data_IF_715691111694
#
_entry.id   IF_715691111694
#
_cell.length_a   1.000
_cell.length_b   1.000
_cell.length_c   1.000
_cell.angle_alpha   90.00
_cell.angle_beta   90.00
_cell.angle_gamma   90.00
#
_symmetry.space_group_name_H-M   'P 1'
#
loop_
_entity.id
_entity.type
_entity.pdbx_description
1 polymer ?
#
# COMPACT_ATOMS: atom_id res chain seq x y z
N UNK A 1 -75.54 -29.04 -44.26
CA UNK A 1 -74.43 -30.20 -43.67
C UNK A 1 -73.41 -29.62 -42.88
N UNK A 2 -73.00 -28.35 -42.78
CA UNK A 2 -72.05 -27.68 -41.92
C UNK A 2 -71.80 -27.52 -40.48
N UNK A 3 -73.10 -28.41 -39.55
CA UNK A 3 -72.49 -28.17 -38.23
C UNK A 3 -72.05 -29.42 -37.57
N UNK A 4 -71.89 -30.16 -38.15
CA UNK A 4 -71.73 -31.58 -37.12
C UNK A 4 -70.06 -31.91 -36.84
N UNK A 5 -69.36 -31.06 -37.84
CA UNK A 5 -68.03 -31.47 -37.95
C UNK A 5 -67.55 -30.24 -36.91
N UNK A 6 -68.14 -29.45 -36.94
CA UNK A 6 -67.55 -28.19 -35.87
C UNK A 6 -67.78 -28.73 -34.74
N UNK A 7 -68.36 -29.39 -34.06
CA UNK A 7 -68.32 -30.02 -32.62
C UNK A 7 -67.75 -31.22 -32.76
N UNK A 8 -67.51 -31.72 -33.30
CA UNK A 8 -66.31 -32.89 -33.06
C UNK A 8 -64.95 -32.74 -33.07
N UNK A 9 -64.58 -31.37 -34.14
CA UNK A 9 -63.38 -30.92 -33.42
C UNK A 9 -63.01 -29.88 -32.07
N UNK A 10 -64.28 -28.95 -31.91
CA UNK A 10 -64.38 -28.97 -30.26
C UNK A 10 -64.35 -30.01 -29.46
N UNK A 11 -64.61 -31.26 -29.35
CA UNK A 11 -64.28 -32.49 -28.18
C UNK A 11 -63.77 -32.77 -28.39
N UNK A 12 -62.56 -32.86 -29.26
CA UNK A 12 -61.26 -33.22 -29.38
C UNK A 12 -60.14 -32.26 -28.69
N UNK A 13 -60.40 -31.35 -28.65
CA UNK A 13 -59.73 -29.98 -27.72
C UNK A 13 -59.92 -30.14 -26.56
N UNK A 14 -61.14 -30.40 -25.88
CA UNK A 14 -61.45 -30.70 -24.47
C UNK A 14 -61.00 -32.08 -23.97
N UNK A 15 -60.55 -32.92 -24.85
CA UNK A 15 -60.03 -34.52 -24.17
C UNK A 15 -58.79 -34.40 -23.87
N UNK A 16 -57.84 -33.09 -24.62
CA UNK A 16 -56.44 -33.50 -24.45
C UNK A 16 -55.45 -32.90 -22.76
N UNK A 17 -56.60 -32.18 -22.30
CA UNK A 17 -55.64 -31.71 -20.66
C UNK A 17 -56.52 -33.00 -19.56
N UNK A 18 -56.71 -33.94 -19.79
CA UNK A 18 -57.28 -35.07 -18.96
C UNK A 18 -55.79 -36.27 -19.47
N UNK A 19 -55.18 -35.63 -20.18
CA UNK A 19 -53.75 -37.07 -19.56
C UNK A 19 -53.56 -36.93 -18.39
N UNK A 20 -53.47 -37.62 -17.26
CA UNK A 20 -52.67 -37.54 -15.87
C UNK A 20 -51.46 -36.91 -16.82
N UNK A 21 -51.02 -35.98 -15.68
CA UNK A 21 -49.23 -35.70 -15.69
C UNK A 21 -48.72 -37.42 -15.21
N UNK A 22 -48.05 -37.63 -16.15
CA UNK A 22 -47.34 -38.63 -15.30
C UNK A 22 -46.43 -37.87 -14.71
N UNK A 23 -46.45 -38.49 -13.20
CA UNK A 23 -46.00 -38.95 -12.23
C UNK A 23 -44.63 -38.28 -12.19
N UNK A 24 -43.50 -38.00 -12.60
CA UNK A 24 -41.84 -37.89 -12.48
C UNK A 24 -41.80 -39.11 -11.63
N UNK A 25 -41.38 -40.46 -12.16
CA UNK A 25 -41.00 -41.44 -11.31
C UNK A 25 -39.92 -40.79 -10.73
N UNK A 26 -39.86 -40.61 -9.29
CA UNK A 26 -38.64 -40.39 -8.43
C UNK A 26 -37.80 -41.61 -8.98
N UNK A 27 -36.62 -40.85 -9.25
CA UNK A 27 -35.74 -42.03 -9.80
C UNK A 27 -35.22 -43.07 -8.49
N UNK A 28 -34.95 -44.61 -9.06
CA UNK A 28 -34.49 -45.35 -7.85
C UNK A 28 -33.50 -45.16 -7.17
N UNK A 29 -32.58 -44.57 -7.60
CA UNK A 29 -31.64 -43.72 -6.62
C UNK A 29 -31.45 -42.40 -7.27
N UNK A 30 -31.00 -41.43 -6.63
CA UNK A 30 -30.72 -39.85 -6.51
C UNK A 30 -30.05 -39.45 -5.81
N UNK A 31 -29.16 -38.27 -5.54
CA UNK A 31 -28.69 -37.37 -5.36
C UNK A 31 -28.90 -35.81 -4.96
N UNK A 32 -28.55 -35.34 -3.99
CA UNK A 32 -29.39 -33.55 -4.05
C UNK A 32 -28.11 -33.31 -2.87
N UNK A 33 -27.09 -31.95 -3.77
CA UNK A 33 -26.09 -31.40 -3.28
C UNK A 33 -26.50 -30.15 -3.02
N UNK A 34 -26.89 -29.31 -1.59
CA UNK A 34 -27.16 -28.19 -1.04
C UNK A 34 -25.46 -27.49 -0.21
N UNK A 35 -25.05 -26.42 -0.30
CA UNK A 35 -24.29 -25.98 0.10
C UNK A 35 -24.36 -24.50 0.76
N UNK A 36 -23.94 -23.93 1.73
CA UNK A 36 -24.77 -22.10 2.27
C UNK A 36 -23.93 -21.41 1.44
N UNK A 37 -22.64 -21.67 0.85
CA UNK A 37 -22.41 -20.78 0.17
C UNK A 37 -21.42 -20.38 0.69
N UNK A 38 -19.53 -19.65 0.50
CA UNK A 38 -18.69 -19.27 0.86
C UNK A 38 -18.86 -18.33 0.89
N UNK A 39 -18.21 -17.35 2.63
CA UNK A 39 -18.50 -15.70 2.56
C UNK A 39 -17.45 -15.68 2.20
N UNK A 40 -17.31 -14.13 2.24
CA UNK A 40 -16.00 -13.47 1.29
C UNK A 40 -14.65 -13.66 2.38
N UNK A 41 -13.54 -14.18 1.47
CA UNK A 41 -12.42 -14.35 2.45
C UNK A 41 -12.17 -13.32 2.87
N UNK A 42 -11.35 -12.90 4.08
CA UNK A 42 -10.33 -11.48 4.24
C UNK A 42 -8.94 -12.00 3.73
N UNK A 43 -8.46 -11.23 3.16
CA UNK A 43 -6.73 -11.38 2.94
C UNK A 43 -6.38 -10.43 3.70
N UNK A 44 -7.03 -9.71 4.78
CA UNK A 44 -6.11 -8.64 5.27
C UNK A 44 -4.61 -8.95 5.99
N UNK A 45 -3.44 -8.83 5.91
CA UNK A 45 -2.52 -9.06 6.56
C UNK A 45 -2.77 -9.17 8.18
N UNK A 46 -3.50 -8.37 8.73
CA UNK A 46 -4.34 -8.52 10.66
C UNK A 46 -5.53 -9.41 10.55
N UNK A 47 -5.89 -9.84 9.52
CA UNK A 47 -7.48 -10.47 9.64
C UNK A 47 -7.44 -11.42 8.90
N UNK A 48 -6.47 -12.11 8.18
CA UNK A 48 -6.82 -13.80 7.41
C UNK A 48 -7.13 -14.78 8.33
N UNK A 49 -8.44 -15.60 7.59
CA UNK A 49 -8.67 -16.72 7.93
C UNK A 49 -9.51 -17.61 6.92
N UNK A 50 -8.86 -18.86 6.89
CA UNK A 50 -9.66 -19.36 5.90
C UNK A 50 -10.97 -19.62 6.09
N UNK A 51 -11.86 -19.33 4.93
CA UNK A 51 -13.27 -19.58 4.76
C UNK A 51 -13.82 -21.40 4.74
N UNK A 52 -14.81 -21.20 5.38
CA UNK A 52 -15.75 -22.44 5.80
C UNK A 52 -17.05 -22.42 4.98
N UNK A 53 -16.77 -23.56 4.41
CA UNK A 53 -18.64 -23.32 3.68
C UNK A 53 -18.76 -24.90 3.86
N UNK A 54 -20.26 -25.31 4.84
CA UNK A 54 -20.79 -26.39 4.84
C UNK A 54 -21.63 -26.73 3.51
N UNK A 55 -21.29 -28.24 3.09
CA UNK A 55 -21.89 -29.15 2.04
C UNK A 55 -23.24 -29.43 2.99
N UNK A 56 -24.32 -29.98 1.74
CA UNK A 56 -25.10 -31.29 2.67
C UNK A 56 -25.35 -31.98 1.24
N UNK A 57 -25.04 -33.45 1.58
CA UNK A 57 -25.16 -34.32 0.38
C UNK A 57 -26.27 -35.29 1.07
N UNK A 58 -27.36 -35.23 -0.04
CA UNK A 58 -28.48 -36.27 0.74
C UNK A 58 -29.07 -37.35 -0.50
N UNK A 59 -29.20 -38.62 -0.01
CA UNK A 59 -29.19 -39.78 -0.76
C UNK A 59 -31.39 -39.61 -0.88
N UNK A 60 -31.46 -39.26 -2.36
CA UNK A 60 -32.98 -39.12 -2.77
C UNK A 60 -33.35 -40.17 -2.76
N UNK A 61 -32.45 -41.20 -2.93
CA UNK A 61 -33.35 -42.57 -3.63
C UNK A 61 -34.77 -43.25 -2.88
N UNK A 62 -35.29 -43.50 -2.96
CA UNK A 62 -36.33 -44.56 -1.68
C UNK A 62 -36.43 -45.57 -1.50
N UNK A 63 -35.27 -46.77 -1.84
CA UNK A 63 -34.97 -47.40 -1.26
C UNK A 63 -33.10 -47.66 -1.26
N UNK A 64 -32.35 -48.24 -0.20
CA UNK A 64 -31.14 -48.49 -0.61
C UNK A 64 -29.87 -47.31 0.24
N UNK A 65 -28.92 -47.91 0.16
CA UNK A 65 -27.71 -47.16 0.26
C UNK A 65 -27.07 -46.93 -0.68
N UNK A 66 -26.54 -45.29 -1.31
CA UNK A 66 -25.81 -45.04 -2.50
C UNK A 66 -24.58 -44.80 -1.89
N UNK A 67 -23.41 -44.81 -2.90
CA UNK A 67 -22.09 -44.49 -2.69
C UNK A 67 -22.01 -43.34 -3.72
N UNK A 68 -21.72 -42.13 -3.01
CA UNK A 68 -21.66 -41.33 -3.58
C UNK A 68 -20.07 -40.29 -3.65
N UNK A 69 -19.83 -39.94 -5.19
CA UNK A 69 -18.36 -39.57 -5.04
C UNK A 69 -18.40 -37.97 -5.33
N UNK A 70 -17.99 -37.39 -4.41
CA UNK A 70 -17.47 -35.92 -4.68
C UNK A 70 -15.92 -35.39 -5.21
N UNK A 71 -16.61 -34.84 -6.25
CA UNK A 71 -15.40 -34.00 -7.27
C UNK A 71 -15.59 -32.30 -7.42
N UNK A 72 -14.79 -32.26 -7.70
CA UNK A 72 -14.58 -30.30 -7.97
C UNK A 72 -13.96 -30.34 -9.35
N UNK A 73 -14.26 -28.70 -9.70
CA UNK A 73 -13.69 -27.93 -10.48
C UNK A 73 -13.60 -26.49 -9.73
N UNK A 74 -11.65 -26.24 -10.03
CA UNK A 74 -11.38 -25.04 -9.08
C UNK A 74 -10.56 -24.36 -9.62
N UNK A 75 -10.79 -22.92 -10.15
CA UNK A 75 -9.67 -22.02 -10.88
C UNK A 75 -9.19 -21.22 -9.87
N UNK A 76 -8.55 -21.61 -8.59
CA UNK A 76 -8.14 -20.62 -7.72
C UNK A 76 -6.72 -20.70 -7.94
N UNK A 77 -6.07 -21.70 -9.03
CA UNK A 77 -4.48 -21.69 -9.54
C UNK A 77 -3.64 -21.72 -8.34
N UNK A 78 -2.60 -20.57 -7.98
CA UNK A 78 -1.36 -20.95 -7.30
C UNK A 78 -2.03 -19.79 -6.19
N UNK A 79 -2.99 -19.30 -6.04
CA UNK A 79 -3.02 -18.03 -5.32
C UNK A 79 -4.28 -18.30 -3.93
N UNK A 80 -5.21 -19.28 -4.10
CA UNK A 80 -6.23 -20.07 -3.45
C UNK A 80 -6.48 -21.30 -3.48
N UNK A 81 -6.86 -22.09 -2.65
CA UNK A 81 -6.54 -23.56 -2.45
C UNK A 81 -7.96 -23.87 -1.96
N UNK A 82 -8.79 -25.16 -2.09
CA UNK A 82 -9.74 -25.09 -2.34
C UNK A 82 -9.39 -26.85 -1.54
N UNK A 83 -9.96 -26.83 -0.60
CA UNK A 83 -10.00 -28.37 0.56
C UNK A 83 -11.21 -29.07 0.86
N UNK A 84 -11.02 -30.50 0.87
CA UNK A 84 -12.63 -31.12 1.37
C UNK A 84 -13.61 -31.03 0.54
N UNK A 85 -13.68 -30.72 -0.53
CA UNK A 85 -14.28 -30.79 -1.66
C UNK A 85 -14.44 -32.18 -2.66
N UNK A 86 -13.94 -33.33 -1.90
CA UNK A 86 -13.64 -34.39 -2.60
C UNK A 86 -13.55 -35.35 -1.11
N UNK A 87 -14.46 -36.64 -2.14
CA UNK A 87 -14.55 -37.87 -1.22
C UNK A 87 -15.54 -39.18 -1.70
N UNK A 88 -15.88 -39.71 -0.53
CA UNK A 88 -16.87 -40.76 -0.74
C UNK A 88 -17.70 -40.86 -0.08
N UNK A 89 -18.83 -41.04 0.11
CA UNK A 89 -19.69 -41.13 1.31
C UNK A 89 -21.14 -42.54 1.03
N UNK A 90 -21.30 -42.98 1.84
CA UNK A 90 -22.15 -44.06 1.99
C UNK A 90 -23.31 -43.89 2.80
N UNK A 91 -24.74 -43.21 2.23
CA UNK A 91 -25.75 -42.95 2.74
C UNK A 91 -27.08 -43.92 2.14
N UNK A 92 -27.69 -44.12 3.57
CA UNK A 92 -28.79 -44.99 3.56
C UNK A 92 -30.17 -43.62 2.30
N UNK A 93 -30.95 -44.47 2.41
CA UNK A 93 -31.99 -43.94 1.54
C UNK A 93 -32.95 -43.19 2.32
N UNK A 94 -32.74 -41.70 1.81
CA UNK A 94 -33.69 -40.55 2.44
C UNK A 94 -32.75 -39.90 3.77
N UNK A 95 -31.31 -40.24 4.05
CA UNK A 95 -30.20 -39.95 4.56
C UNK A 95 -29.53 -38.70 4.34
N UNK A 96 -29.09 -38.28 4.61
CA UNK A 96 -28.14 -36.82 4.57
C UNK A 96 -26.35 -36.99 5.39
N UNK A 97 -25.56 -36.58 5.07
CA UNK A 97 -24.24 -36.73 5.48
C UNK A 97 -23.68 -34.86 5.20
N UNK A 98 -23.32 -34.15 6.22
CA UNK A 98 -22.57 -32.99 5.73
C UNK A 98 -21.06 -33.30 5.72
N UNK A 99 -20.45 -32.34 4.83
CA UNK A 99 -18.70 -32.06 4.55
C UNK A 99 -18.52 -30.85 4.73
N UNK A 100 -17.35 -30.41 4.93
CA UNK A 100 -16.69 -28.88 5.18
C UNK A 100 -15.76 -28.94 3.70
N UNK A 101 -16.12 -28.08 3.33
CA UNK A 101 -15.05 -27.11 2.19
C UNK A 101 -14.27 -25.92 2.71
N UNK A 102 -12.78 -25.72 3.25
CA UNK A 102 -12.31 -25.11 3.27
C UNK A 102 -11.35 -24.13 2.00
N UNK A 103 -11.63 -22.74 2.08
CA UNK A 103 -11.03 -22.06 1.07
C UNK A 103 -9.57 -21.41 2.24
N UNK A 104 -8.95 -21.61 1.66
CA UNK A 104 -7.41 -20.51 1.96
C UNK A 104 -7.05 -20.03 0.68
N UNK A 105 -6.09 -18.81 0.89
CA UNK A 105 -5.79 -18.11 0.10
C UNK A 105 -4.34 -17.47 0.60
N UNK A 106 -3.37 -16.59 -0.34
CA UNK A 106 -2.26 -15.47 0.34
C UNK A 106 -2.91 -14.25 0.43
N UNK A 107 -2.33 -13.64 1.38
CA UNK A 107 -2.73 -12.38 1.89
C UNK A 107 -2.31 -11.15 0.98
N UNK A 108 -3.21 -10.16 0.56
CA UNK A 108 -2.99 -9.15 0.13
C UNK A 108 -3.43 -9.08 -1.37
N UNK A 109 -4.38 -10.16 -1.55
CA UNK A 109 -4.96 -10.42 -2.88
C UNK A 109 -5.84 -9.06 -3.33
N UNK A 110 -6.01 -8.48 -4.35
CA UNK A 110 -6.87 -7.97 -4.91
C UNK A 110 -8.71 -8.39 -4.68
N UNK A 111 -9.10 -7.09 -4.26
CA UNK A 111 -10.72 -7.29 -4.09
C UNK A 111 -11.52 -7.60 -5.57
N UNK A 112 -10.56 -7.31 -6.33
CA UNK A 112 -11.21 -7.87 -7.95
C UNK A 112 -11.20 -9.37 -8.25
N UNK A 113 -10.68 -10.03 -7.45
CA UNK A 113 -10.02 -11.62 -7.91
C UNK A 113 -11.69 -12.28 -7.28
N UNK A 114 -12.21 -13.34 -8.00
CA UNK A 114 -13.13 -13.79 -7.60
C UNK A 114 -12.45 -15.51 -7.89
N UNK A 115 -13.17 -16.61 -7.48
CA UNK A 115 -12.48 -17.39 -7.93
C UNK A 115 -13.88 -18.77 -7.91
N UNK A 116 -13.94 -19.09 -9.32
CA UNK A 116 -15.22 -20.04 -9.40
C UNK A 116 -15.16 -21.26 -9.12
N UNK A 117 -15.95 -21.69 -8.62
CA UNK A 117 -15.65 -23.56 -8.17
C UNK A 117 -17.48 -24.04 -8.66
N UNK A 118 -16.95 -25.64 -8.67
CA UNK A 118 -18.48 -26.48 -9.06
C UNK A 118 -17.57 -27.62 -8.18
N UNK A 119 -18.66 -28.41 -7.09
CA UNK A 119 -18.93 -29.36 -6.92
C UNK A 119 -20.04 -30.35 -7.08
N UNK A 120 -19.41 -31.16 -7.80
CA UNK A 120 -20.16 -32.55 -8.02
C UNK A 120 -20.42 -33.91 -7.23
N UNK A 121 -21.88 -33.92 -7.17
CA UNK A 121 -21.71 -34.88 -6.28
C UNK A 121 -22.70 -36.63 -7.30
N UNK A 122 -22.25 -37.18 -7.40
CA UNK A 122 -22.27 -38.40 -8.42
C UNK A 122 -22.26 -39.50 -7.55
N UNK A 123 -23.47 -40.56 -8.18
CA UNK A 123 -23.94 -41.55 -7.25
C UNK A 123 -23.29 -42.61 -8.30
N UNK A 124 -22.36 -43.53 -7.58
CA UNK A 124 -21.32 -44.51 -8.32
C UNK A 124 -21.60 -45.88 -7.90
N UNK A 125 -22.08 -46.08 -6.82
CA UNK A 125 -22.61 -47.40 -6.10
C UNK A 125 -23.75 -47.29 -5.79
N UNK A 126 -25.25 -48.27 -5.58
CA UNK A 126 -26.54 -48.58 -5.36
C UNK A 126 -26.34 -49.93 -4.83
N UNK A 127 -26.77 -50.13 -3.49
CA UNK A 127 -27.04 -51.56 -2.43
C UNK A 127 -25.51 -52.25 -2.98
N UNK A 128 -24.09 -51.63 -2.72
CA UNK A 128 -22.98 -52.11 -2.89
C UNK A 128 -22.99 -52.77 -4.74
N UNK A 129 -23.46 -52.29 -5.64
CA UNK A 129 -23.37 -52.89 -7.10
C UNK A 129 -23.32 -51.66 -7.71
N UNK A 130 -21.85 -51.22 -8.73
CA UNK A 130 -21.51 -50.01 -9.09
C UNK A 130 -21.98 -49.99 -10.05
N UNK A 131 -22.82 -48.83 -10.44
CA UNK A 131 -22.91 -48.22 -11.44
C UNK A 131 -22.28 -47.74 -12.78
N UNK A 132 -21.93 -48.46 -13.46
CA UNK A 132 -21.12 -48.47 -14.80
C UNK A 132 -22.34 -48.48 -16.02
N UNK A 133 -21.33 -48.23 -16.79
CA UNK A 133 -22.43 -48.24 -18.38
C UNK A 133 -22.50 -49.60 -18.45
N UNK A 134 -24.03 -49.36 -18.85
CA UNK A 134 -24.82 -48.57 -19.56
C UNK A 134 -26.20 -48.05 -18.31
N UNK A 135 -25.51 -48.12 -17.34
CA UNK A 135 -26.70 -47.57 -15.97
C UNK A 135 -26.00 -46.40 -15.79
N UNK A 136 -27.00 -45.28 -15.90
CA UNK A 136 -27.23 -43.99 -15.64
C UNK A 136 -26.35 -43.76 -14.54
N UNK A 137 -25.85 -43.20 -14.19
CA UNK A 137 -25.61 -41.96 -12.94
C UNK A 137 -26.07 -40.58 -12.72
N UNK A 138 -26.62 -40.87 -11.71
CA UNK A 138 -27.01 -39.48 -11.16
C UNK A 138 -26.18 -38.66 -10.25
N UNK A 139 -26.68 -37.53 -10.64
CA UNK A 139 -25.47 -36.60 -10.54
C UNK A 139 -26.27 -34.99 -10.52
N UNK A 140 -25.59 -34.44 -8.90
CA UNK A 140 -26.15 -32.82 -8.61
C UNK A 140 -24.99 -32.05 -8.76
N UNK A 141 -24.56 -31.08 -8.86
CA UNK A 141 -23.83 -29.79 -8.60
C UNK A 141 -24.02 -28.46 -8.06
N UNK A 142 -23.14 -28.40 -7.44
CA UNK A 142 -23.00 -27.04 -6.60
C UNK A 142 -22.13 -25.91 -7.56
N UNK A 143 -22.79 -24.59 -7.74
CA UNK A 143 -21.81 -24.25 -8.65
C UNK A 143 -21.84 -22.77 -7.78
N UNK A 144 -20.56 -21.62 -7.76
CA UNK A 144 -20.47 -20.44 -6.75
C UNK A 144 -19.29 -19.92 -7.09
N UNK A 145 -18.85 -18.96 -6.17
CA UNK A 145 -17.76 -18.28 -6.40
C UNK A 145 -17.28 -17.65 -5.72
N UNK A 146 -15.99 -17.56 -4.52
CA UNK A 146 -15.16 -17.14 -3.81
C UNK A 146 -14.61 -15.94 -4.25
N UNK A 147 -15.33 -14.80 -3.11
CA UNK A 147 -15.57 -13.57 -3.20
C UNK A 147 -14.36 -12.60 -2.54
N UNK A 148 -13.46 -12.03 -2.64
CA UNK A 148 -12.21 -11.57 -1.86
C UNK A 148 -12.69 -10.28 -0.62
N UNK A 149 -12.64 -10.51 0.41
CA UNK A 149 -13.36 -8.92 0.68
C UNK A 149 -12.33 -7.66 0.50
N UNK A 150 -13.06 -6.69 0.89
CA UNK A 150 -11.90 -5.78 0.55
C UNK A 150 -11.69 -5.13 2.34
N UNK A 151 -10.50 -4.60 2.19
CA UNK A 151 -9.85 -3.94 3.32
C UNK A 151 -9.09 -2.70 2.85
N UNK A 152 -9.47 -1.55 3.84
CA UNK A 152 -8.28 -0.63 3.63
C UNK A 152 -6.78 -0.47 4.36
N UNK A 153 -6.22 -0.38 4.06
CA UNK A 153 -4.59 0.10 5.26
C UNK A 153 -3.98 1.31 4.33
N UNK A 154 -3.45 1.98 4.82
CA UNK A 154 -2.73 3.26 4.56
C UNK A 154 -1.55 3.44 4.81
N UNK A 155 -0.37 3.80 4.04
CA UNK A 155 1.37 4.04 4.85
C UNK A 155 1.33 5.52 4.45
N UNK A 156 1.76 6.04 5.54
CA UNK A 156 2.28 7.59 5.61
C UNK A 156 3.16 7.91 5.88
N UNK A 157 3.81 8.42 5.07
CA UNK A 157 5.68 8.42 4.85
C UNK A 157 5.74 10.03 4.99
N UNK A 158 6.32 10.29 6.07
CA UNK A 158 6.62 12.29 5.77
C UNK A 158 8.49 12.53 5.58
N UNK A 159 8.80 13.01 4.83
CA UNK A 159 10.12 13.47 4.46
C UNK A 159 11.25 13.58 5.51
N UNK A 160 10.79 14.39 6.69
CA UNK A 160 11.33 14.03 8.07
C UNK A 160 10.54 14.19 9.36
N UNK A 161 11.10 13.78 10.18
CA UNK A 161 10.39 13.49 11.35
C UNK A 161 11.31 14.20 12.58
N UNK A 162 12.32 14.66 11.79
CA UNK A 162 13.31 15.51 13.47
C UNK A 162 12.27 16.65 13.83
N UNK A 163 13.26 17.08 14.80
CA UNK A 163 12.16 18.35 15.45
C UNK A 163 12.32 19.65 14.81
N UNK A 164 11.57 20.54 14.30
CA UNK A 164 11.98 21.49 13.88
C UNK A 164 11.75 22.51 14.65
N UNK A 165 13.01 23.63 14.75
CA UNK A 165 13.25 24.46 15.18
C UNK A 165 12.63 25.47 14.68
N UNK A 166 11.81 26.56 14.62
CA UNK A 166 10.50 27.19 14.23
C UNK A 166 11.19 28.69 14.73
N UNK A 167 10.67 29.80 14.21
CA UNK A 167 10.30 31.33 14.93
C UNK A 167 9.42 31.35 15.15
N UNK A 168 8.86 32.38 16.17
CA UNK A 168 7.82 32.79 16.41
C UNK A 168 7.49 33.69 15.11
N UNK A 169 5.59 33.43 14.83
CA UNK A 169 5.07 33.69 13.61
C UNK A 169 5.57 33.79 12.21
N UNK A 170 7.06 32.45 12.24
CA UNK A 170 7.68 32.43 11.21
C UNK A 170 6.66 31.12 10.43
N UNK A 171 6.27 31.01 9.07
CA UNK A 171 6.23 29.95 7.97
C UNK A 171 7.16 28.71 8.21
N UNK A 172 6.77 27.68 8.38
CA UNK A 172 7.35 26.41 8.15
C UNK A 172 6.41 25.33 7.02
N UNK A 173 7.34 24.17 6.51
CA UNK A 173 6.61 23.80 5.82
C UNK A 173 6.70 21.84 6.52
N UNK A 174 5.76 21.20 6.00
CA UNK A 174 5.83 19.58 6.45
C UNK A 174 5.29 18.91 5.09
N UNK A 175 6.42 17.99 4.61
CA UNK A 175 6.35 17.66 3.10
C UNK A 175 6.28 15.96 3.47
N UNK A 176 5.00 15.49 2.69
CA UNK A 176 4.66 13.98 2.98
C UNK A 176 4.11 13.40 1.65
N UNK A 177 4.11 12.14 1.24
CA UNK A 177 3.74 10.97 0.61
C UNK A 177 2.60 10.29 1.66
N UNK A 178 1.43 9.44 0.83
CA UNK A 178 1.23 8.50 1.66
C UNK A 178 0.73 7.22 0.07
N UNK A 179 0.24 5.95 0.43
CA UNK A 179 0.45 5.03 0.05
C UNK A 179 -1.07 4.25 0.37
N UNK A 180 -1.88 4.06 -0.35
CA UNK A 180 -2.79 2.77 -0.73
C UNK A 180 -1.88 1.49 -0.41
N UNK A 181 -2.15 0.63 0.74
CA UNK A 181 -1.50 -0.71 1.28
C UNK A 181 -2.70 -1.55 1.06
N UNK A 182 -3.94 -1.07 1.09
CA UNK A 182 -5.37 -1.82 0.78
C UNK A 182 -5.37 -2.89 -0.10
N UNK A 183 -6.27 -3.97 -0.95
CA UNK A 183 -6.34 -4.09 -1.71
C UNK A 183 -7.75 -4.37 -3.05
N UNK A 184 -8.28 -2.50 -2.61
CA UNK A 184 -8.79 -2.16 -3.68
C UNK A 184 -8.22 -0.85 -3.82
N UNK A 185 -8.99 0.15 -4.80
CA UNK A 185 -8.73 1.56 -5.06
C UNK A 185 -9.92 2.14 -3.68
N UNK A 186 -8.77 2.93 -3.22
CA UNK A 186 -9.40 3.99 -2.03
C UNK A 186 -8.91 5.32 -1.79
N UNK A 187 -9.47 6.20 -1.39
CA UNK A 187 -9.57 7.35 -1.19
C UNK A 187 -8.77 7.82 -0.23
N UNK A 188 -7.72 7.75 0.08
CA UNK A 188 -6.77 7.90 1.13
C UNK A 188 -6.65 9.90 2.01
N UNK A 189 -7.15 9.81 3.13
CA UNK A 189 -7.40 11.18 3.78
C UNK A 189 -6.08 11.06 4.57
N UNK A 190 -5.04 12.26 4.53
CA UNK A 190 -4.40 13.39 5.61
C UNK A 190 -5.02 13.93 6.30
N UNK A 191 -4.60 14.20 7.62
CA UNK A 191 -4.80 15.94 8.44
C UNK A 191 -4.05 15.39 9.53
N UNK A 192 -4.59 16.23 10.46
CA UNK A 192 -3.85 16.44 11.81
C UNK A 192 -4.92 16.13 12.93
N UNK A 193 -4.24 15.22 13.84
CA UNK A 193 -5.42 14.38 14.52
C UNK A 193 -5.38 15.66 15.94
N UNK A 194 -4.56 16.33 16.02
CA UNK A 194 -4.37 17.43 17.01
C UNK A 194 -4.96 19.00 16.73
N UNK A 195 -5.18 18.90 15.53
CA UNK A 195 -5.68 20.04 14.34
C UNK A 195 -6.19 21.55 15.46
N UNK A 196 -7.31 21.12 16.44
CA UNK A 196 -8.09 21.92 17.06
C UNK A 196 -7.22 22.55 18.79
N UNK A 197 -5.92 21.65 18.95
CA UNK A 197 -5.36 22.22 20.04
C UNK A 197 -4.31 23.08 19.56
N UNK A 198 -3.78 22.70 18.06
CA UNK A 198 -2.97 23.44 17.70
C UNK A 198 -3.29 24.71 17.36
N UNK A 199 -4.57 25.05 16.45
CA UNK A 199 -5.44 26.11 16.55
C UNK A 199 -5.05 27.32 17.90
N UNK A 200 -5.36 26.18 19.06
CA UNK A 200 -5.91 26.81 20.50
C UNK A 200 -4.23 27.51 20.77
N UNK A 201 -3.14 26.50 20.15
CA UNK A 201 -1.82 27.41 20.61
C UNK A 201 -1.39 28.70 20.00
N UNK A 202 -2.09 29.13 18.83
CA UNK A 202 -1.57 30.34 17.73
C UNK A 202 -1.74 29.49 16.43
N UNK A 203 -1.24 28.08 16.19
CA UNK A 203 -1.00 28.01 15.04
C UNK A 203 -1.83 28.21 14.20
N UNK A 204 -1.35 28.81 12.47
CA UNK A 204 -2.54 28.78 11.31
C UNK A 204 -1.73 28.04 10.12
N UNK A 205 -2.96 27.29 9.67
CA UNK A 205 -2.47 27.07 8.33
C UNK A 205 -2.81 27.18 7.14
N UNK A 206 -2.16 27.23 6.23
CA UNK A 206 -1.61 28.24 5.06
C UNK A 206 -2.31 27.33 4.16
N UNK A 207 -3.30 27.66 3.27
CA UNK A 207 -4.08 26.72 2.04
C UNK A 207 -5.20 25.47 2.72
N UNK A 208 -4.86 24.13 2.55
CA UNK A 208 -5.32 23.28 2.85
C UNK A 208 -4.93 22.68 4.22
N UNK A 209 -5.82 22.51 5.33
CA UNK A 209 -6.26 21.01 6.99
C UNK A 209 -5.94 20.15 6.17
N UNK A 210 -6.23 19.37 5.80
CA UNK A 210 -6.30 17.97 5.08
C UNK A 210 -5.85 18.19 3.62
N UNK A 211 -5.43 16.59 3.33
CA UNK A 211 -5.44 16.15 2.18
C UNK A 211 -6.13 14.78 1.48
N UNK A 212 -6.70 14.93 0.30
CA UNK A 212 -7.38 13.61 0.26
C UNK A 212 -7.22 13.14 -1.30
N UNK A 213 -6.88 12.25 -1.42
CA UNK A 213 -6.71 11.61 -2.98
C UNK A 213 -7.29 10.18 -3.03
N UNK A 214 -7.68 9.43 -4.57
CA UNK A 214 -8.11 8.90 -4.57
C UNK A 214 -6.86 7.71 -5.25
N UNK A 215 -6.67 6.35 -5.05
CA UNK A 215 -5.36 6.02 -5.26
C UNK A 215 -5.58 4.54 -5.66
N UNK A 216 -4.90 3.85 -7.02
CA UNK A 216 -5.03 2.67 -6.94
C UNK A 216 -4.46 2.05 -5.98
N UNK A 217 -4.70 0.60 -5.54
CA UNK A 217 -3.96 -0.33 -4.97
C UNK A 217 -2.51 -0.46 -5.30
N UNK A 218 -1.68 0.00 -4.13
CA UNK A 218 -0.27 -0.07 -4.34
C UNK A 218 0.42 1.21 -4.71
N UNK A 219 -0.53 2.61 -5.10
CA UNK A 219 -0.09 3.45 -5.52
C UNK A 219 0.16 4.42 -4.68
N UNK A 220 0.77 5.19 -4.52
CA UNK A 220 1.72 6.38 -3.90
C UNK A 220 1.53 7.43 -4.63
N UNK A 221 0.74 8.75 -3.98
CA UNK A 221 0.44 10.04 -4.19
C UNK A 221 1.56 10.75 -4.49
N UNK A 222 1.29 11.89 -5.36
CA UNK A 222 2.23 12.92 -5.53
C UNK A 222 2.89 13.42 -3.86
N UNK A 223 3.98 13.96 -3.77
CA UNK A 223 4.61 14.86 -2.86
C UNK A 223 3.60 15.75 -2.35
N UNK A 224 3.03 16.17 -1.51
CA UNK A 224 2.05 17.21 -0.37
C UNK A 224 2.86 17.88 0.28
N UNK A 225 2.27 19.31 0.60
CA UNK A 225 3.21 20.07 1.13
C UNK A 225 2.01 20.51 1.96
N UNK A 226 2.30 20.47 3.90
CA UNK A 226 1.23 21.35 4.84
C UNK A 226 2.02 22.88 5.09
N UNK A 227 1.64 24.10 4.55
CA UNK A 227 2.27 25.27 4.99
C UNK A 227 1.88 25.93 6.38
N UNK A 228 2.61 25.56 7.58
CA UNK A 228 2.33 26.07 8.78
C UNK A 228 2.69 27.29 9.43
N UNK A 229 1.87 28.19 9.67
CA UNK A 229 2.66 29.74 10.39
C UNK A 229 2.74 29.45 12.19
N UNK A 230 3.68 29.54 12.78
CA UNK A 230 3.86 29.50 14.02
C UNK A 230 3.56 30.37 14.49
N UNK A 231 2.97 29.85 15.88
CA UNK A 231 2.40 31.28 16.53
C UNK A 231 3.02 32.48 16.58
N UNK A 232 2.73 33.47 16.47
CA UNK A 232 3.05 35.18 17.07
C UNK A 232 2.94 35.48 18.34
N UNK A 233 3.98 36.17 19.64
CA UNK A 233 3.78 36.56 20.28
C UNK A 233 3.91 35.75 21.33
N UNK A 234 4.80 35.08 21.62
CA UNK A 234 4.80 33.84 23.04
C UNK A 234 6.28 34.12 23.31
N UNK A 235 6.29 34.42 24.78
CA UNK A 235 6.95 34.99 25.86
C UNK A 235 8.43 33.91 25.85
N UNK A 236 7.90 32.67 25.72
CA UNK A 236 8.98 31.57 25.71
C UNK A 236 9.01 30.22 24.70
N UNK A 237 10.09 30.15 24.36
CA UNK A 237 10.08 28.38 23.87
C UNK A 237 8.96 27.47 24.05
N UNK A 238 7.96 27.19 23.19
CA UNK A 238 7.11 26.46 23.19
C UNK A 238 7.68 24.97 22.33
N UNK A 239 7.17 23.70 23.03
CA UNK A 239 7.39 22.77 22.37
C UNK A 239 5.42 22.25 21.86
N UNK A 240 5.89 21.44 20.94
CA UNK A 240 4.31 20.92 20.39
C UNK A 240 4.70 20.10 19.53
N UNK A 241 3.58 18.97 19.07
CA UNK A 241 4.08 17.65 18.44
C UNK A 241 2.89 17.87 17.45
N UNK A 242 3.28 18.00 16.22
CA UNK A 242 2.08 17.56 14.74
C UNK A 242 2.07 16.13 14.94
N UNK A 243 0.50 15.99 14.79
CA UNK A 243 0.36 14.69 14.94
C UNK A 243 -0.22 14.38 13.55
N UNK A 244 0.02 14.03 12.25
CA UNK A 244 -0.62 13.20 10.94
C UNK A 244 -1.25 12.30 10.78
N UNK A 245 -2.01 11.83 10.51
CA UNK A 245 -2.79 10.73 10.47
C UNK A 245 -3.56 10.51 9.13
N UNK A 246 -3.09 9.33 8.71
CA UNK A 246 -3.93 9.04 7.39
C UNK A 246 -4.62 7.91 7.87
N UNK A 247 -5.75 7.93 7.13
CA UNK A 247 -6.81 6.95 7.05
C UNK A 247 -7.41 6.96 5.68
N UNK A 248 -8.11 5.66 5.41
CA UNK A 248 -8.71 4.99 4.70
C UNK A 248 -10.32 5.61 4.86
N UNK A 249 -10.62 6.31 3.26
CA UNK A 249 -12.01 6.74 3.56
C UNK A 249 -13.51 5.48 3.14
N UNK A 250 -12.82 4.54 2.06
CA UNK A 250 -13.54 3.28 2.08
C UNK A 250 -13.59 2.55 3.20
N UNK A 251 -12.60 2.53 3.75
CA UNK A 251 -13.16 1.11 5.06
C UNK A 251 -12.40 2.36 6.08
N UNK A 252 -13.77 2.84 7.17
CA UNK A 252 -13.68 3.82 8.31
C UNK A 252 -12.62 2.49 9.97
N UNK A 253 -13.00 1.35 9.63
CA UNK A 253 -12.41 0.60 10.67
C UNK A 253 -11.17 0.32 10.44
N UNK A 254 -10.17 0.60 9.11
CA UNK A 254 -8.79 0.24 9.06
C UNK A 254 -7.96 1.10 10.41
N UNK A 255 -6.76 0.49 10.29
CA UNK A 255 -5.92 0.65 11.32
C UNK A 255 -5.17 2.59 10.45
N UNK A 256 -5.78 3.49 11.35
CA UNK A 256 -4.66 4.73 10.80
C UNK A 256 -3.06 4.67 11.49
N UNK A 257 -2.37 5.22 10.09
CA UNK A 257 -1.17 5.59 10.10
C UNK A 257 -0.82 6.63 10.33
N UNK A 258 -0.40 6.60 12.09
CA UNK A 258 0.08 8.11 12.54
C UNK A 258 1.88 8.62 12.10
N UNK A 259 2.01 9.34 12.15
CA UNK A 259 3.09 10.15 12.35
C UNK A 259 3.62 11.28 13.23
N UNK A 260 4.42 11.95 14.09
CA UNK A 260 4.60 12.54 14.93
C UNK A 260 5.57 13.72 14.54
N UNK A 261 5.86 14.83 14.36
CA UNK A 261 6.60 15.65 14.06
C UNK A 261 6.78 16.59 15.04
N UNK A 262 7.90 16.96 15.50
CA UNK A 262 7.99 17.57 16.98
C UNK A 262 8.44 18.98 16.40
N UNK A 263 7.92 20.10 17.24
CA UNK A 263 8.05 21.70 16.54
C UNK A 263 8.61 22.49 18.06
N UNK A 264 9.68 23.11 17.99
CA UNK A 264 9.98 24.08 18.78
C UNK A 264 9.85 25.51 18.39
N UNK A 265 8.82 25.93 18.92
CA UNK A 265 8.86 27.46 18.78
C UNK A 265 9.94 28.32 19.48
N UNK A 266 10.69 28.97 18.95
CA UNK A 266 11.27 29.91 20.08
C UNK A 266 10.54 31.39 19.95
N UNK A 267 10.75 31.89 20.76
CA UNK A 267 10.20 33.18 20.84
C UNK A 267 11.28 34.69 20.09
N UNK A 268 10.38 34.96 19.51
CA UNK A 268 11.41 36.04 18.59
C UNK A 268 11.58 37.14 19.98
N UNK A 269 12.72 36.72 20.87
CA UNK A 269 13.31 38.00 21.84
C UNK A 269 13.57 38.76 20.41
N UNK A 270 13.87 40.45 20.56
CA UNK A 270 14.49 40.64 19.57
C UNK A 270 15.72 40.87 19.99
N UNK A 271 16.53 40.47 19.35
CA UNK A 271 17.63 40.71 19.85
C UNK A 271 17.90 42.29 20.75
N UNK A 272 18.06 42.14 21.95
CA UNK A 272 18.20 43.21 22.73
C UNK A 272 19.20 44.12 22.10
N UNK A 273 18.46 45.69 21.12
CA UNK A 273 19.52 46.15 20.62
C UNK A 273 20.80 46.00 21.26
N UNK A 274 22.34 45.67 20.64
CA UNK A 274 23.05 45.95 21.45
C UNK A 274 23.47 47.24 21.68
N UNK A 275 22.56 48.47 21.88
CA UNK A 275 22.94 49.95 22.00
C UNK A 275 22.17 49.64 23.49
N UNK A 276 21.29 48.43 23.96
CA UNK A 276 20.66 48.78 25.44
C UNK A 276 21.93 49.00 26.27
N UNK A 277 22.98 47.97 25.65
CA UNK A 277 24.35 48.12 26.69
C UNK A 277 25.19 49.35 26.73
N UNK A 278 24.81 50.34 25.26
CA UNK A 278 26.10 51.73 25.09
C UNK A 278 25.26 52.59 26.37
N UNK A 279 24.16 52.38 26.49
CA UNK A 279 23.90 53.98 27.16
C UNK A 279 24.39 54.06 28.65
N UNK A 280 24.97 52.75 29.21
CA UNK A 280 25.72 53.35 31.03
C UNK A 280 27.38 52.84 30.65
N UNK A 281 27.43 52.98 29.62
CA UNK A 281 29.14 53.26 29.58
C UNK A 281 29.48 54.68 29.73
N UNK A 282 30.35 54.94 31.23
CA UNK A 282 30.43 56.43 31.29
C UNK A 282 31.27 56.45 30.55
N UNK A 283 31.94 57.92 30.38
CA UNK A 283 33.07 58.88 29.95
C UNK A 283 34.31 58.05 29.63
N UNK A 284 34.37 57.52 30.92
CA UNK A 284 35.63 56.58 30.97
C UNK A 284 36.25 55.29 30.08
N UNK A 285 34.50 54.95 30.11
CA UNK A 285 34.72 53.38 29.64
C UNK A 285 34.85 53.40 28.19
N UNK A 286 34.29 54.79 27.16
CA UNK A 286 34.19 55.00 26.05
C UNK A 286 35.79 55.53 25.55
N UNK A 287 37.00 55.61 26.69
CA UNK A 287 37.76 55.73 26.49
C UNK A 287 38.72 54.06 26.21
N UNK A 288 38.42 53.85 26.76
CA UNK A 288 38.63 52.17 27.16
C UNK A 288 38.57 51.54 25.62
N UNK A 289 37.24 51.45 25.29
CA UNK A 289 36.68 50.78 24.20
C UNK A 289 37.75 51.82 22.81
N UNK A 290 37.47 52.80 22.73
CA UNK A 290 38.46 53.47 21.83
C UNK A 290 40.04 53.08 21.50
N UNK A 291 40.68 52.60 23.08
CA UNK A 291 41.91 52.49 22.91
C UNK A 291 42.17 51.40 22.55
N UNK A 292 41.08 49.99 23.00
CA UNK A 292 41.18 48.69 22.54
C UNK A 292 41.13 49.00 20.85
N UNK A 293 39.78 49.13 20.50
CA UNK A 293 40.07 49.39 19.14
C UNK A 293 40.71 49.86 18.10
N UNK A 294 41.37 51.35 18.63
CA UNK A 294 42.59 51.41 17.95
C UNK A 294 43.43 50.94 18.23
N UNK A 295 43.98 49.70 19.24
CA UNK A 295 45.05 48.72 19.24
C UNK A 295 44.92 47.96 18.52
N UNK A 296 43.45 47.76 18.27
CA UNK A 296 43.48 46.63 17.01
C UNK A 296 44.09 46.52 15.65
N UNK A 297 43.40 47.99 15.46
CA UNK A 297 43.79 48.40 14.36
C UNK A 297 44.72 48.48 13.73
N UNK A 298 45.61 49.37 14.65
CA UNK A 298 46.95 49.52 14.39
C UNK A 298 47.97 47.78 14.57
N UNK A 299 47.42 47.04 15.12
CA UNK A 299 47.87 45.61 14.85
C UNK A 299 47.71 44.90 13.78
N UNK A 300 45.81 45.22 13.27
CA UNK A 300 46.47 45.12 12.16
C UNK A 300 47.49 45.18 10.54
N UNK A 301 47.17 46.66 10.68
CA UNK A 301 47.99 47.52 10.05
C UNK A 301 49.66 47.42 10.08
N UNK A 302 50.06 47.06 11.25
CA UNK A 302 51.63 45.96 11.24
C UNK A 302 51.68 45.15 11.05
N UNK A 303 50.91 44.36 11.12
CA UNK A 303 50.10 42.90 10.12
C UNK A 303 50.25 42.78 9.44
N UNK A 304 49.55 43.79 8.44
CA UNK A 304 49.66 44.21 6.84
C UNK A 304 50.99 44.44 6.38
N UNK A 305 51.70 45.24 7.31
CA UNK A 305 53.58 45.76 6.83
C UNK A 305 54.25 45.28 6.24
N UNK A 306 53.90 43.53 7.93
CA UNK A 306 54.78 43.02 8.17
C UNK A 306 54.59 41.62 7.01
N UNK A 307 53.51 41.48 6.67
CA UNK A 307 53.06 40.65 5.75
C UNK A 307 53.74 41.15 4.48
N UNK A 308 53.45 42.49 3.54
CA UNK A 308 54.15 43.16 2.51
C UNK A 308 55.84 42.98 2.98
N UNK A 309 56.74 43.20 3.75
CA UNK A 309 57.80 43.07 3.93
C UNK A 309 58.48 41.10 3.75
N UNK A 310 58.02 40.95 4.40
CA UNK A 310 57.79 38.95 3.99
C UNK A 310 57.56 38.33 2.52
N UNK A 311 56.21 39.17 1.99
CA UNK A 311 56.33 38.80 0.49
C UNK A 311 57.13 39.02 -0.49
N UNK A 312 58.16 40.17 -0.12
CA UNK A 312 59.23 40.91 -0.86
C UNK A 312 60.45 40.37 -0.63
N UNK A 313 60.50 38.95 0.41
CA UNK A 313 61.83 38.27 0.68
C UNK A 313 61.35 37.00 -0.20
N UNK A 314 60.17 36.94 0.34
CA UNK A 314 59.75 35.26 -0.61
C UNK A 314 59.95 35.38 -2.47
N UNK A 315 59.73 36.69 -2.77
CA UNK A 315 59.41 36.96 -3.93
C UNK A 315 60.79 36.98 -4.77
N UNK A 316 61.81 37.02 -3.50
CA UNK A 316 63.30 37.10 -4.26
C UNK A 316 64.19 35.91 -4.44
N UNK A 317 63.90 35.42 -3.18
CA UNK A 317 63.89 33.80 -3.34
C UNK A 317 63.56 32.32 -4.05
N UNK A 318 62.25 32.90 -4.71
CA UNK A 318 61.04 32.17 -5.78
C UNK A 318 62.20 32.62 -7.17
N UNK A 319 62.68 33.75 -7.35
CA UNK A 319 63.54 34.20 -8.13
C UNK A 319 64.93 33.64 -8.80
N UNK A 320 65.47 33.16 -7.68
CA UNK A 320 66.83 32.60 -7.61
C UNK A 320 66.76 31.02 -7.17
N UNK A 321 65.20 30.55 -6.93
CA UNK A 321 64.76 29.25 -7.22
C UNK A 321 63.96 28.97 -9.09
N UNK A 322 63.61 29.86 -9.69
CA UNK A 322 62.86 29.39 -10.88
C UNK A 322 64.12 29.40 -11.57
N UNK A 323 65.31 29.84 -11.60
CA UNK A 323 67.06 29.82 -12.33
C UNK A 323 67.47 28.65 -12.25
N UNK A 324 67.05 27.44 -11.30
CA UNK A 324 67.83 26.26 -11.07
C UNK A 324 67.14 24.81 -11.06
N UNK A 325 65.84 25.49 -11.21
CA UNK A 325 65.03 24.20 -12.09
C UNK A 325 64.72 24.38 -13.26
N UNK A 326 65.42 24.58 -14.39
CA UNK A 326 65.39 24.57 -16.16
C UNK A 326 66.55 23.39 -16.53
N UNK A 327 66.41 22.40 -15.78
CA UNK A 327 67.12 20.83 -15.58
C UNK A 327 66.90 19.99 -15.32
N UNK A 328 65.70 19.47 -14.89
CA UNK A 328 64.98 17.92 -14.92
C UNK A 328 63.93 17.65 -15.23
N UNK A 329 63.65 17.74 -16.58
CA UNK A 329 62.56 16.53 -16.91
C UNK A 329 62.09 15.50 -16.63
N UNK A 330 61.56 15.61 -15.55
CA UNK A 330 60.89 13.60 -15.84
C UNK A 330 59.09 14.01 -15.13
N UNK A 331 58.41 13.28 -15.75
CA UNK A 331 56.80 13.90 -16.18
C UNK A 331 56.47 12.98 -14.51
N UNK A 332 55.43 13.38 -13.96
CA UNK A 332 54.63 13.15 -13.13
C UNK A 332 53.42 13.17 -13.38
N UNK A 333 52.74 12.23 -13.96
CA UNK A 333 51.24 12.49 -14.37
C UNK A 333 50.31 12.94 -13.09
N UNK A 334 49.05 14.04 -13.51
CA UNK A 334 48.64 14.68 -12.30
C UNK A 334 47.38 13.92 -12.38
N UNK A 335 46.51 13.72 -11.22
CA UNK A 335 45.50 12.97 -10.26
C UNK A 335 44.64 13.66 -10.99
N UNK A 336 44.61 14.07 -12.31
CA UNK A 336 42.94 14.45 -12.92
C UNK A 336 43.23 13.79 -14.12
N UNK A 337 44.10 13.16 -14.54
CA UNK A 337 43.68 12.41 -15.56
C UNK A 337 43.42 10.81 -15.41
N UNK A 338 43.45 10.33 -14.01
CA UNK A 338 42.98 9.22 -13.82
C UNK A 338 41.30 9.08 -13.27
N UNK A 339 40.73 10.83 -13.52
CA UNK A 339 39.35 10.63 -13.78
C UNK A 339 38.78 10.61 -14.57
N UNK A 340 39.29 11.13 -15.74
CA UNK A 340 38.65 11.33 -17.22
C UNK A 340 38.69 9.57 -17.77
N UNK A 341 39.91 8.75 -17.13
CA UNK A 341 39.62 7.55 -17.67
C UNK A 341 38.58 6.59 -17.29
N UNK A 342 38.34 6.63 -15.92
CA UNK A 342 36.98 6.22 -15.98
C UNK A 342 35.59 6.11 -15.77
N UNK A 343 35.27 7.54 -16.54
CA UNK A 343 34.47 7.94 -17.89
C UNK A 343 34.74 7.31 -19.05
N UNK A 344 35.14 7.35 -19.69
CA UNK A 344 35.49 6.32 -20.64
C UNK A 344 34.80 5.15 -21.00
N UNK A 345 35.33 4.21 -20.04
CA UNK A 345 34.79 2.67 -20.30
C UNK A 345 33.44 2.28 -19.41
N UNK A 346 32.75 3.32 -19.55
CA UNK A 346 31.47 3.90 -19.04
C UNK A 346 30.57 3.17 -20.70
N UNK A 347 31.09 4.15 -21.20
CA UNK A 347 30.72 4.54 -23.05
C UNK A 347 30.49 2.82 -23.98
N UNK A 348 31.27 2.04 -23.47
CA UNK A 348 31.48 0.80 -24.08
C UNK A 348 30.32 0.05 -24.01
N UNK A 349 29.55 -0.22 -22.76
CA UNK A 349 28.36 -1.45 -22.52
C UNK A 349 27.64 -0.88 -23.04
N UNK A 350 27.98 -1.43 -24.29
CA UNK A 350 26.65 -1.59 -25.02
C UNK A 350 25.81 -2.86 -24.61
N UNK A 351 24.75 -2.80 -23.73
CA UNK A 351 24.13 -3.80 -23.33
C UNK A 351 23.18 -4.15 -24.80
N UNK A 352 23.64 -5.30 -25.37
CA UNK A 352 22.77 -5.92 -26.58
C UNK A 352 21.38 -6.16 -26.12
N UNK A 353 20.72 -4.74 -26.59
CA UNK A 353 19.13 -4.92 -25.99
C UNK A 353 18.48 -6.98 -26.90
N UNK A 354 18.78 -7.71 -27.55
CA UNK A 354 18.26 -8.97 -28.25
C UNK A 354 18.42 -10.24 -26.98
N UNK A 355 19.14 -10.09 -25.93
CA UNK A 355 18.77 -11.47 -24.29
C UNK A 355 17.60 -11.00 -23.80
N UNK A 356 17.28 -10.11 -23.78
CA UNK A 356 15.84 -9.53 -22.84
C UNK A 356 14.65 -10.04 -24.08
N UNK A 357 14.68 -10.24 -24.60
CA UNK A 357 13.44 -10.70 -25.55
C UNK A 357 13.31 -12.66 -25.19
N UNK A 358 14.18 -13.60 -25.19
CA UNK A 358 14.09 -14.61 -25.01
C UNK A 358 13.43 -14.67 -23.74
N UNK A 359 13.46 -13.76 -22.80
CA UNK A 359 13.36 -14.60 -21.48
C UNK A 359 11.69 -14.43 -20.90
N UNK A 360 11.01 -13.35 -21.68
CA UNK A 360 9.41 -13.19 -21.77
C UNK A 360 8.45 -14.12 -22.33
N UNK A 361 9.50 -15.38 -23.14
CA UNK A 361 8.87 -16.26 -23.79
C UNK A 361 8.42 -17.24 -23.01
N UNK A 362 9.26 -17.28 -21.92
CA UNK A 362 9.32 -18.52 -21.04
C UNK A 362 8.36 -18.42 -19.74
N UNK A 363 7.88 -17.39 -19.57
CA UNK A 363 6.33 -17.02 -18.60
C UNK A 363 5.15 -17.28 -18.69
#
# INVERSE_FOLDING_TARGET
>A
MRGRSLAVLMAAIFVLPLLPATDAQNPIFGVNLTCDGPAEMDVSPSGYEPVEMVCTIENTATIGATKIEITNEWNGGATADMLGATGEYSIEAGESEDFTVTFSGTTKQPSSNSFDFEIFATVVEWNSVPLNEPLPRENDSYANSLEIATYGAVELLLSDTRTRDVESGSEFSITFQFTNKGNDNDRVRVDLANLNELKQAGFSFIGSEFFAEDLAMGFTSEQKEMKILAPSDIDSTLNFDLRFQASSTNDPDAPLSETVVPVSVQSSQSSGSLTEGISEVGEDDLILYGAIAGGVILLILLLGVVSRSVKKKNAKQNAEQEAAIELDDQETPSQQDEFDDLFNDLDDLEIEADEFDDLLDEF
#
